data_IF_128484000131
#
_entry.id   IF_128484000131
#
_cell.length_a   1.000
_cell.length_b   1.000
_cell.length_c   1.000
_cell.angle_alpha   90.00
_cell.angle_beta   90.00
_cell.angle_gamma   90.00
#
_symmetry.space_group_name_H-M   'P 1'
#
loop_
_entity.id
_entity.type
_entity.pdbx_description
1 polymer ?
#
# COMPACT_ATOMS: atom_id res chain seq x y z
N UNK A 1 15.39 -20.46 -23.55
CA UNK A 1 14.53 -20.37 -22.15
C UNK A 1 15.70 -20.17 -20.98
N UNK A 2 16.17 -19.70 -20.23
CA UNK A 2 17.15 -19.03 -19.05
C UNK A 2 16.79 -20.00 -17.57
N UNK A 3 17.03 -21.04 -17.59
CA UNK A 3 17.32 -21.36 -15.99
C UNK A 3 17.82 -20.19 -15.40
N UNK A 4 16.78 -19.45 -14.50
CA UNK A 4 17.47 -18.63 -13.15
C UNK A 4 17.02 -17.24 -12.76
N UNK A 5 15.51 -17.37 -13.57
CA UNK A 5 14.58 -16.52 -13.29
C UNK A 5 14.24 -16.57 -12.01
N UNK A 6 14.65 -16.32 -10.90
CA UNK A 6 13.24 -15.85 -9.99
C UNK A 6 11.66 -16.33 -10.66
N UNK A 7 10.89 -16.97 -10.16
CA UNK A 7 9.18 -16.33 -10.50
C UNK A 7 8.93 -15.01 -9.63
N UNK A 8 8.97 -14.02 -10.89
CA UNK A 8 8.97 -12.80 -9.71
C UNK A 8 7.24 -13.01 -9.37
N UNK A 9 7.20 -13.20 -8.41
CA UNK A 9 5.63 -13.56 -7.65
C UNK A 9 4.58 -12.43 -8.11
N UNK A 10 4.55 -12.76 -9.56
CA UNK A 10 3.47 -11.72 -10.32
C UNK A 10 2.19 -11.33 -9.23
N UNK A 11 2.27 -10.05 -8.32
CA UNK A 11 1.06 -10.27 -7.59
C UNK A 11 0.15 -9.05 -8.61
N UNK A 12 -0.84 -9.49 -8.86
CA UNK A 12 -2.08 -9.27 -9.58
C UNK A 12 -2.59 -8.09 -8.82
N UNK A 13 -3.13 -7.31 -9.45
CA UNK A 13 -3.62 -6.19 -8.48
C UNK A 13 -4.92 -5.98 -8.16
N UNK A 14 -5.43 -6.47 -6.75
CA UNK A 14 -6.53 -6.96 -6.30
C UNK A 14 -7.31 -5.77 -5.90
N UNK A 15 -7.05 -4.29 -6.36
CA UNK A 15 -7.62 -3.40 -6.51
C UNK A 15 -8.09 -2.41 -4.96
N UNK A 16 -7.53 -3.28 -3.64
CA UNK A 16 -7.25 -2.67 -2.42
C UNK A 16 -5.72 -2.32 -2.04
N UNK A 17 -4.44 -2.72 -3.15
CA UNK A 17 -3.26 -2.36 -2.82
C UNK A 17 -3.14 -0.90 -2.82
N UNK A 18 -3.05 -0.10 -1.57
CA UNK A 18 -1.86 0.84 -1.18
C UNK A 18 -0.29 1.11 -1.16
N UNK A 19 -0.03 1.81 -2.23
CA UNK A 19 1.60 1.56 -1.71
C UNK A 19 1.74 3.14 -1.44
N UNK A 20 2.38 2.81 -0.37
CA UNK A 20 3.25 4.23 0.77
C UNK A 20 4.07 5.06 -0.16
N UNK A 21 3.90 6.71 -0.03
CA UNK A 21 4.72 7.33 -0.74
C UNK A 21 6.55 7.12 -0.34
N UNK A 22 6.11 7.72 0.85
CA UNK A 22 7.22 7.42 2.07
C UNK A 22 8.01 6.25 1.73
N UNK A 23 9.42 6.33 1.55
CA UNK A 23 10.50 5.03 1.91
C UNK A 23 10.91 4.78 3.46
N UNK A 24 11.04 3.77 3.74
CA UNK A 24 10.95 3.30 5.05
C UNK A 24 12.45 3.62 5.18
N UNK A 25 13.14 3.80 6.32
CA UNK A 25 14.72 4.06 7.05
C UNK A 25 15.33 3.24 6.19
N UNK A 26 15.25 1.85 5.64
CA UNK A 26 16.19 1.10 5.22
C UNK A 26 15.93 0.94 3.69
N UNK A 27 15.70 2.33 2.60
CA UNK A 27 14.92 2.46 1.50
C UNK A 27 13.94 1.52 0.96
N UNK A 28 12.78 1.20 1.04
CA UNK A 28 12.36 0.27 0.59
C UNK A 28 11.00 1.13 0.85
N UNK A 29 9.99 0.53 -0.08
CA UNK A 29 8.37 0.96 -0.30
C UNK A 29 7.88 -0.04 0.55
N UNK A 30 6.62 0.11 0.98
CA UNK A 30 5.18 -0.58 1.43
C UNK A 30 4.49 -0.25 0.91
N UNK A 31 3.71 -1.73 0.57
CA UNK A 31 2.63 -2.12 0.22
C UNK A 31 1.60 -2.44 1.38
N UNK A 32 0.60 -1.60 1.55
CA UNK A 32 -0.36 -2.18 2.24
C UNK A 32 -1.70 -3.38 1.56
N UNK A 33 -1.99 -4.16 1.93
CA UNK A 33 -3.10 -5.02 1.63
C UNK A 33 -4.05 -5.17 1.99
N UNK A 34 -5.27 -4.62 1.75
CA UNK A 34 -6.42 -4.18 2.57
C UNK A 34 -7.60 -5.59 1.86
N UNK A 35 -7.30 -6.43 0.99
CA UNK A 35 -8.05 -7.07 0.18
C UNK A 35 -9.15 -8.47 1.17
N UNK A 36 -7.95 -8.78 2.31
CA UNK A 36 -8.49 -9.65 3.13
C UNK A 36 -8.91 -9.27 4.62
N UNK A 37 -8.08 -8.14 4.97
CA UNK A 37 -8.00 -7.73 6.40
C UNK A 37 -7.95 -6.52 6.00
N UNK A 38 -8.28 -5.44 6.33
CA UNK A 38 -8.41 -3.35 6.37
C UNK A 38 -9.42 -3.07 7.45
N UNK A 39 -9.47 -2.02 7.95
CA UNK A 39 -10.06 -0.96 8.33
C UNK A 39 -11.21 -0.51 7.13
N UNK A 40 -12.48 0.30 7.50
CA UNK A 40 -13.44 0.79 6.54
C UNK A 40 -12.76 1.73 5.36
N UNK A 41 -11.69 1.93 5.35
CA UNK A 41 -10.32 2.78 4.18
C UNK A 41 -10.90 2.34 2.40
N UNK A 42 -10.50 0.67 3.05
CA UNK A 42 -11.13 -0.15 1.49
C UNK A 42 -12.21 0.04 0.74
N UNK A 43 -13.34 0.55 1.62
CA UNK A 43 -14.47 0.95 0.81
C UNK A 43 -14.41 1.92 -0.17
N UNK A 44 -13.41 3.16 -0.11
CA UNK A 44 -13.14 4.21 -0.39
C UNK A 44 -12.87 4.22 -1.70
N UNK A 45 -13.88 4.69 -2.67
CA UNK A 45 -13.61 4.55 -3.92
C UNK A 45 -13.04 5.75 -4.71
N UNK A 46 -12.46 5.12 -5.96
CA UNK A 46 -11.84 6.44 -6.43
C UNK A 46 -12.72 7.82 -7.26
N UNK A 47 -12.31 8.32 -7.21
CA UNK A 47 -12.77 10.13 -7.84
C UNK A 47 -11.13 10.59 -8.42
N UNK A 48 -11.46 11.33 -9.47
CA UNK A 48 -10.53 12.42 -9.92
C UNK A 48 -10.52 14.07 -9.27
N UNK A 49 -11.51 14.20 -8.40
CA UNK A 49 -11.49 15.16 -7.61
C UNK A 49 -11.53 14.78 -6.18
N UNK A 50 -11.24 14.20 -5.29
CA UNK A 50 -11.44 13.24 -4.15
C UNK A 50 -11.81 14.53 -2.87
N UNK A 51 -12.20 14.14 -1.80
CA UNK A 51 -13.15 15.14 -1.16
C UNK A 51 -12.59 14.47 0.41
N UNK A 52 -11.41 13.45 0.33
CA UNK A 52 -10.27 12.73 1.39
C UNK A 52 -9.22 12.62 0.69
N UNK A 53 -8.15 12.40 1.74
CA UNK A 53 -6.57 12.60 1.38
C UNK A 53 -6.19 11.40 2.75
N UNK A 54 -5.43 10.41 2.22
CA UNK A 54 -4.28 10.07 3.05
C UNK A 54 -3.23 10.61 3.18
N UNK A 55 -2.75 10.47 4.93
CA UNK A 55 -2.37 11.25 5.30
C UNK A 55 -1.60 10.55 6.42
N UNK A 56 0.08 10.51 6.46
CA UNK A 56 0.67 9.63 7.52
C UNK A 56 0.44 10.77 8.78
N UNK A 57 -0.35 9.86 10.00
CA UNK A 57 -0.17 9.95 11.58
C UNK A 57 0.93 9.30 12.07
N UNK A 58 1.61 10.95 12.71
CA UNK A 58 2.77 10.72 13.30
C UNK A 58 1.68 10.78 14.85
N UNK A 59 1.77 9.04 15.52
CA UNK A 59 0.86 8.55 16.87
C UNK A 59 2.51 9.35 17.61
N UNK A 60 1.79 9.81 18.37
CA UNK A 60 2.89 10.61 19.32
C UNK A 60 3.72 9.27 20.03
N UNK A 61 4.90 9.15 20.00
CA UNK A 61 5.69 8.16 20.56
C UNK A 61 6.03 8.15 22.24
N UNK A 62 5.50 9.68 22.15
CA UNK A 62 5.03 9.75 24.03
C UNK A 62 4.06 10.57 24.53
N UNK A 63 3.51 9.55 25.64
CA UNK A 63 2.65 10.32 26.68
C UNK A 63 2.93 10.51 27.42
#
# INVERSE_FOLDING_TARGET
MRKGQSKEAKKENSGYTMLLNEKTRRGNFVYVEALAAGSIARFSQHACRPNTQFVEMQNRTQV
#
